data_IF_283605678458
#
_entry.id   IF_283605678458
#
_cell.length_a   1.000
_cell.length_b   1.000
_cell.length_c   1.000
_cell.angle_alpha   90.00
_cell.angle_beta   90.00
_cell.angle_gamma   90.00
#
_symmetry.space_group_name_H-M   'P 1'
#
loop_
_entity.id
_entity.type
_entity.pdbx_description
1 polymer ?
#
# COMPACT_ATOMS: atom_id res chain seq x y z
N UNK A 1 -50.53 18.31 30.68
CA UNK A 1 -49.21 18.37 30.61
C UNK A 1 -48.60 17.51 30.01
N UNK A 2 -48.90 16.33 30.16
CA UNK A 2 -47.77 15.46 28.95
C UNK A 2 -47.98 15.67 27.76
N UNK A 3 -48.99 15.76 26.96
CA UNK A 3 -49.24 16.18 25.19
C UNK A 3 -48.49 17.14 24.95
N UNK A 4 -48.44 18.69 25.86
CA UNK A 4 -47.48 19.92 25.37
C UNK A 4 -46.19 19.28 25.25
N UNK A 5 -45.38 18.47 26.17
CA UNK A 5 -44.09 18.09 26.01
C UNK A 5 -43.75 17.34 24.71
N UNK A 6 -44.67 16.10 24.67
CA UNK A 6 -44.53 15.45 23.07
C UNK A 6 -44.45 16.46 22.03
N UNK A 7 -45.47 17.42 21.63
CA UNK A 7 -45.64 18.34 20.82
C UNK A 7 -43.88 19.36 20.47
N UNK A 8 -43.40 19.68 21.46
CA UNK A 8 -42.51 20.22 21.72
C UNK A 8 -40.80 19.46 21.11
N UNK A 9 -41.07 18.27 21.14
CA UNK A 9 -39.94 17.19 21.25
C UNK A 9 -40.23 17.11 19.73
N UNK A 10 -41.56 16.82 19.20
CA UNK A 10 -41.92 16.02 17.45
C UNK A 10 -41.08 17.67 16.68
N UNK A 11 -41.44 18.61 17.39
CA UNK A 11 -41.16 19.78 16.62
C UNK A 11 -39.64 20.45 16.57
N UNK A 12 -38.46 20.27 17.63
CA UNK A 12 -37.40 20.11 18.13
C UNK A 12 -36.85 19.40 16.53
N UNK A 13 -37.20 17.92 16.71
CA UNK A 13 -36.22 16.99 16.13
C UNK A 13 -37.15 17.13 14.35
N UNK A 14 -37.86 17.71 14.34
CA UNK A 14 -38.28 18.18 12.83
C UNK A 14 -37.31 19.39 12.26
N UNK A 15 -37.41 20.10 13.00
CA UNK A 15 -36.09 21.50 12.42
C UNK A 15 -34.94 20.87 12.28
N UNK A 16 -34.67 19.62 13.35
CA UNK A 16 -32.94 19.06 13.42
C UNK A 16 -33.13 18.34 12.41
N UNK A 17 -33.60 18.25 11.70
CA UNK A 17 -33.95 16.94 10.24
C UNK A 17 -33.89 18.11 9.39
N UNK A 18 -34.56 18.94 9.26
CA UNK A 18 -34.69 20.17 8.08
C UNK A 18 -33.25 20.94 7.97
N UNK A 19 -32.74 20.90 9.10
CA UNK A 19 -31.25 21.59 9.33
C UNK A 19 -29.96 20.71 8.51
N UNK A 20 -30.37 19.64 9.38
CA UNK A 20 -29.60 18.45 8.86
C UNK A 20 -29.01 18.06 7.08
N UNK A 21 -30.49 17.82 6.65
CA UNK A 21 -31.07 17.90 5.16
C UNK A 21 -30.48 18.85 4.55
N UNK A 22 -30.61 20.06 5.02
CA UNK A 22 -30.25 21.30 4.25
C UNK A 22 -28.63 21.83 4.17
N UNK A 23 -28.31 21.29 5.37
CA UNK A 23 -26.79 21.24 5.12
C UNK A 23 -26.30 20.23 4.41
N UNK A 24 -26.60 18.94 4.28
CA UNK A 24 -26.45 17.99 3.16
C UNK A 24 -26.59 18.66 2.04
N UNK A 25 -27.65 19.24 1.52
CA UNK A 25 -27.88 19.77 0.60
C UNK A 25 -27.33 20.57 -0.34
N UNK A 26 -26.66 21.50 0.64
CA UNK A 26 -25.60 22.62 0.55
C UNK A 26 -24.30 22.11 0.10
N UNK A 27 -23.78 20.65 1.10
CA UNK A 27 -22.93 19.94 1.18
C UNK A 27 -22.72 19.05 -0.53
N UNK A 28 -23.94 18.68 -0.95
CA UNK A 28 -23.91 17.85 -2.31
C UNK A 28 -23.45 19.30 -3.59
N UNK A 29 -23.79 20.40 -3.05
CA UNK A 29 -23.51 21.49 -4.08
C UNK A 29 -21.78 21.84 -4.48
N UNK A 30 -21.25 21.08 -3.55
CA UNK A 30 -19.69 20.99 -3.61
C UNK A 30 -19.52 19.56 -4.47
N UNK A 31 -18.39 20.33 -5.76
CA UNK A 31 -18.47 19.45 -6.33
C UNK A 31 -17.14 18.51 -5.50
N UNK A 32 -16.80 17.21 -5.35
CA UNK A 32 -16.34 16.55 -4.69
C UNK A 32 -14.44 17.08 -4.98
N UNK A 33 -14.37 17.09 -6.64
CA UNK A 33 -13.19 17.91 -7.10
C UNK A 33 -12.76 19.15 -6.03
N UNK A 34 -13.62 19.88 -5.46
CA UNK A 34 -13.42 21.21 -4.86
C UNK A 34 -12.96 20.98 -3.50
N UNK A 35 -13.49 19.73 -2.75
CA UNK A 35 -13.16 19.08 -1.50
C UNK A 35 -11.67 18.55 -1.62
N UNK A 36 -11.36 18.18 -2.28
CA UNK A 36 -9.99 17.22 -2.48
C UNK A 36 -9.20 18.71 -2.56
N UNK A 37 -9.27 19.39 -3.03
CA UNK A 37 -8.58 20.75 -3.33
C UNK A 37 -8.34 21.58 -2.00
N UNK A 38 -9.60 21.53 -0.95
CA UNK A 38 -9.52 22.18 0.10
C UNK A 38 -8.67 21.06 1.32
N UNK A 39 -8.75 19.69 1.11
CA UNK A 39 -7.84 18.76 1.82
C UNK A 39 -6.36 18.84 1.05
N UNK A 40 -6.01 19.03 0.07
CA UNK A 40 -4.92 19.11 -0.84
C UNK A 40 -3.81 20.41 0.41
N UNK A 41 -2.21 19.29 0.23
CA UNK A 41 -1.71 20.11 0.98
C UNK A 41 -0.32 20.43 -0.37
N UNK A 42 0.13 21.36 -0.82
CA UNK A 42 0.34 21.54 -1.53
C UNK A 42 2.21 20.67 -1.09
N UNK A 43 2.05 20.09 -0.54
CA UNK A 43 3.22 18.87 -0.03
C UNK A 43 3.07 17.63 -0.48
N UNK A 44 3.48 16.34 -1.22
CA UNK A 44 3.35 15.58 -1.23
C UNK A 44 3.91 14.87 0.33
N UNK A 45 2.56 14.34 0.89
CA UNK A 45 2.88 13.12 1.94
C UNK A 45 3.27 11.77 1.80
N UNK A 46 4.09 11.68 2.92
CA UNK A 46 4.65 10.20 2.92
C UNK A 46 3.78 9.07 2.78
N UNK A 47 2.82 9.15 3.70
CA UNK A 47 1.72 7.90 3.39
C UNK A 47 0.18 8.33 3.98
N UNK A 48 -0.68 7.49 3.61
CA UNK A 48 -1.81 7.55 3.76
C UNK A 48 -2.14 7.08 5.07
N UNK A 49 -3.12 6.86 5.87
CA UNK A 49 -3.58 6.32 7.24
C UNK A 49 -3.97 4.89 6.54
N UNK A 50 -4.39 3.66 7.06
CA UNK A 50 -5.00 2.63 6.67
C UNK A 50 -6.32 2.34 6.68
N UNK A 51 -6.83 3.09 7.46
CA UNK A 51 -8.59 3.37 7.12
C UNK A 51 -8.76 4.38 6.02
N UNK A 52 -7.97 5.10 5.66
CA UNK A 52 -8.38 5.77 4.77
C UNK A 52 -8.13 6.04 3.32
N UNK A 53 -7.58 4.68 3.07
CA UNK A 53 -6.99 3.70 2.28
C UNK A 53 -7.97 2.90 1.82
N UNK A 54 -8.55 1.62 3.16
CA UNK A 54 -9.44 1.27 3.15
C UNK A 54 -10.52 1.45 2.56
N UNK A 55 -11.02 2.55 3.09
CA UNK A 55 -12.50 3.42 3.36
C UNK A 55 -12.07 4.51 2.05
N UNK A 56 -11.34 4.42 1.16
CA UNK A 56 -11.11 5.41 0.28
C UNK A 56 -11.96 6.42 0.50
N UNK A 57 -11.42 7.31 1.10
CA UNK A 57 -11.51 8.72 1.75
C UNK A 57 -11.22 10.11 0.69
N UNK A 58 -11.87 10.62 0.96
CA UNK A 58 -11.30 11.81 0.48
C UNK A 58 -9.73 12.45 0.83
N UNK A 59 -9.36 12.21 1.92
CA UNK A 59 -7.97 12.11 2.42
C UNK A 59 -7.23 11.24 1.12
N UNK A 60 -7.93 10.11 1.20
CA UNK A 60 -6.57 9.41 0.23
C UNK A 60 -6.49 9.59 -1.10
N UNK A 61 -7.81 10.26 -1.78
CA UNK A 61 -7.85 11.04 -2.72
C UNK A 61 -6.80 11.88 -3.07
N UNK A 62 -6.75 13.00 -1.98
CA UNK A 62 -6.22 13.97 -2.04
C UNK A 62 -4.57 13.56 -1.71
N UNK A 63 -4.42 12.68 -0.57
CA UNK A 63 -2.98 11.89 -0.85
C UNK A 63 -2.06 11.53 -2.39
N UNK A 64 -3.10 10.89 -3.04
CA UNK A 64 -2.56 10.02 -4.77
C UNK A 64 -2.64 11.50 -5.54
N UNK A 65 -3.75 12.43 -5.37
CA UNK A 65 -3.42 13.75 -6.60
C UNK A 65 -1.87 14.47 -5.69
N UNK A 66 -1.95 14.66 -4.69
CA UNK A 66 -0.36 15.12 -4.25
C UNK A 66 0.88 14.48 -4.44
N UNK A 67 0.76 13.11 -4.54
CA UNK A 67 1.63 12.64 -5.16
C UNK A 67 1.91 12.71 -6.74
N UNK A 68 1.22 12.98 -7.59
CA UNK A 68 1.07 13.06 -9.16
C UNK A 68 1.39 14.85 -8.94
N UNK A 69 0.94 15.52 -8.51
CA UNK A 69 0.78 16.98 -8.62
C UNK A 69 2.90 17.81 -8.06
N UNK A 70 3.30 16.18 -7.02
CA UNK A 70 4.13 16.77 -7.01
C UNK A 70 5.69 16.41 -7.87
N UNK A 71 4.56 15.20 -8.59
CA UNK A 71 5.51 14.53 -9.60
C UNK A 71 6.32 13.29 -9.08
N UNK A 72 5.66 12.77 -8.09
CA UNK A 72 6.25 11.64 -6.72
C UNK A 72 5.80 10.40 -7.40
N UNK A 73 6.40 9.68 -6.58
CA UNK A 73 6.39 8.10 -6.73
C UNK A 73 5.90 7.05 -5.64
N UNK A 74 4.66 6.18 -6.36
CA UNK A 74 3.72 5.35 -4.69
C UNK A 74 4.64 4.39 -4.60
N UNK A 75 5.04 4.11 -3.90
CA UNK A 75 6.05 2.98 -3.05
C UNK A 75 4.53 1.43 -2.56
N UNK A 76 4.51 0.54 -3.42
CA UNK A 76 3.34 -0.46 -2.61
C UNK A 76 4.27 -1.84 -2.92
N UNK A 77 3.58 -3.00 -1.81
CA UNK A 77 4.12 -3.75 -1.39
C UNK A 77 4.06 -4.04 -0.15
N UNK A 78 4.59 -5.62 0.38
CA UNK A 78 3.94 -6.13 1.36
C UNK A 78 4.86 -5.68 3.03
N UNK A 79 5.39 -6.66 3.91
CA UNK A 79 6.02 -5.95 4.62
C UNK A 79 7.03 -5.55 4.97
N UNK A 80 7.55 -5.61 4.03
CA UNK A 80 9.01 -5.11 3.33
C UNK A 80 8.44 -3.63 3.36
N UNK A 81 7.50 -3.34 2.77
CA UNK A 81 6.91 -1.50 3.13
C UNK A 81 6.86 -1.15 4.52
N UNK A 82 7.22 -2.11 5.44
CA UNK A 82 6.26 -1.59 6.76
C UNK A 82 7.61 -2.04 7.86
N UNK A 83 8.41 -2.99 7.40
CA UNK A 83 9.58 -2.80 8.73
C UNK A 83 10.28 -1.70 8.57
N UNK A 84 11.26 -1.40 9.76
CA UNK A 84 12.13 -0.42 10.12
C UNK A 84 11.82 0.66 10.36
N UNK A 85 10.85 1.45 10.57
CA UNK A 85 10.38 2.83 10.11
C UNK A 85 11.57 3.48 9.80
N UNK A 86 12.75 3.88 10.95
CA UNK A 86 13.88 5.06 10.47
C UNK A 86 15.11 4.08 9.05
N UNK A 87 14.89 3.18 8.94
CA UNK A 87 15.71 2.61 8.64
C UNK A 87 15.12 1.70 6.84
N UNK A 88 14.15 2.09 7.16
CA UNK A 88 13.22 0.90 5.68
C UNK A 88 13.86 2.12 4.18
N UNK A 89 14.01 1.02 3.34
CA UNK A 89 14.39 1.59 2.18
C UNK A 89 13.51 2.50 1.53
N UNK A 90 12.12 3.17 1.42
CA UNK A 90 11.82 4.16 1.49
C UNK A 90 11.87 5.30 2.01
N UNK A 91 12.33 5.22 3.42
CA UNK A 91 12.68 6.05 4.52
C UNK A 91 13.90 6.37 3.95
N UNK A 92 14.74 5.63 3.76
CA UNK A 92 15.96 6.12 3.32
C UNK A 92 15.89 6.93 1.99
N UNK A 93 15.17 6.17 1.13
CA UNK A 93 14.86 6.97 -0.32
C UNK A 93 15.08 8.66 0.18
N UNK A 94 13.70 9.01 0.64
CA UNK A 94 13.77 10.50 0.79
C UNK A 94 14.16 11.09 1.58
N UNK A 95 15.27 10.44 2.76
CA UNK A 95 15.79 11.56 3.74
C UNK A 95 17.47 11.49 2.96
N UNK A 96 17.77 10.33 1.98
CA UNK A 96 19.27 10.26 2.26
C UNK A 96 19.33 10.41 0.88
N UNK A 97 18.70 9.63 -0.08
CA UNK A 97 19.53 9.82 -1.25
C UNK A 97 18.79 10.97 -2.09
N UNK A 98 19.43 11.77 -3.02
CA UNK A 98 19.19 12.72 -3.31
C UNK A 98 18.52 12.50 -4.90
N UNK A 99 17.35 12.24 -4.58
CA UNK A 99 16.64 11.98 -5.80
C UNK A 99 15.82 13.15 -5.77
N UNK A 100 15.35 13.96 -7.20
CA UNK A 100 14.65 14.71 -7.53
C UNK A 100 12.86 14.65 -7.07
N UNK A 101 12.71 12.94 -7.21
CA UNK A 101 11.43 12.22 -7.16
C UNK A 101 11.25 12.42 -5.41
N UNK A 102 10.33 12.40 -4.83
CA UNK A 102 9.42 11.86 -3.62
C UNK A 102 8.89 10.82 -3.31
N UNK A 103 8.81 10.06 -2.82
CA UNK A 103 8.58 8.52 -2.23
C UNK A 103 7.42 8.48 -1.43
N UNK A 104 5.99 8.71 -2.14
CA UNK A 104 5.02 8.23 -0.96
C UNK A 104 4.81 6.74 -0.96
N UNK A 105 4.26 6.07 0.27
CA UNK A 105 4.24 4.64 0.41
C UNK A 105 2.80 3.89 1.03
N UNK A 106 2.25 3.22 0.31
CA UNK A 106 1.30 2.34 1.39
C UNK A 106 1.78 1.05 2.08
N UNK A 107 2.16 1.03 3.13
CA UNK A 107 2.79 0.24 4.18
C UNK A 107 1.40 -1.44 4.56
N UNK A 108 2.02 -2.53 4.42
CA UNK A 108 1.36 -3.61 5.15
C UNK A 108 1.79 -4.87 4.51
N UNK A 109 1.57 -5.80 6.04
CA UNK A 109 2.00 -7.08 5.59
C UNK A 109 0.76 -7.72 4.57
N UNK A 110 0.63 -8.73 4.03
CA UNK A 110 0.04 -9.18 3.01
C UNK A 110 -0.87 -8.35 1.93
N UNK A 111 -0.13 -6.83 1.29
CA UNK A 111 -0.43 -6.12 0.40
C UNK A 111 0.49 -6.34 -1.00
N UNK A 112 -0.34 -7.89 -1.62
CA UNK A 112 0.18 -8.04 -3.01
C UNK A 112 -0.13 -7.53 -4.07
N UNK A 113 -0.36 -7.28 -5.45
CA UNK A 113 -1.34 -7.39 -6.48
C UNK A 113 -2.68 -7.11 -6.48
N UNK A 114 -3.40 -8.18 -6.21
CA UNK A 114 -4.14 -8.27 -6.49
C UNK A 114 -5.49 -7.76 -5.32
N UNK A 115 -4.50 -7.06 -4.15
CA UNK A 115 -5.25 -6.13 -2.45
C UNK A 115 -5.45 -5.10 -3.55
N UNK A 116 -5.02 -4.15 -4.14
CA UNK A 116 -5.04 -3.06 -5.00
C UNK A 116 -5.87 -2.69 -6.28
N UNK A 117 -6.10 -3.74 -6.60
CA UNK A 117 -7.49 -3.67 -7.74
C UNK A 117 -8.46 -3.45 -7.11
N UNK A 118 -9.56 -2.99 -6.06
CA UNK A 118 -10.61 -2.73 -5.57
C UNK A 118 -10.07 -0.88 -5.34
N UNK A 119 -8.92 -0.85 -5.10
CA UNK A 119 -8.43 0.78 -4.26
C UNK A 119 -8.23 1.44 -5.76
N UNK A 120 -7.37 0.93 -7.00
CA UNK A 120 -7.18 1.97 -8.45
C UNK A 120 -8.53 1.66 -8.99
N UNK A 121 -9.35 0.58 -9.44
CA UNK A 121 -10.35 0.72 -10.07
C UNK A 121 -11.45 2.25 -9.54
N UNK A 122 -11.87 2.56 -8.35
CA UNK A 122 -12.57 3.07 -7.25
C UNK A 122 -11.87 4.61 -7.64
N UNK A 123 -10.82 4.87 -8.18
CA UNK A 123 -9.68 5.93 -7.80
C UNK A 123 -9.16 6.37 -9.25
N UNK A 124 -10.10 5.85 -10.53
CA UNK A 124 -9.65 6.26 -11.92
C UNK A 124 -8.40 7.77 -12.33
N UNK A 125 -9.12 8.81 -11.68
CA UNK A 125 -8.74 9.47 -12.01
C UNK A 125 -7.57 9.94 -10.87
N UNK A 126 -7.52 9.75 -9.75
CA UNK A 126 -6.53 9.97 -9.04
C UNK A 126 -5.09 9.09 -8.79
N UNK A 127 -5.32 7.41 -10.00
CA UNK A 127 -4.27 6.82 -10.17
C UNK A 127 -3.89 7.37 -11.14
N UNK A 128 -4.52 7.59 -12.49
CA UNK A 128 -4.18 7.85 -14.23
C UNK A 128 -2.94 8.64 -13.98
N UNK A 129 -1.75 8.21 -14.62
CA UNK A 129 -0.99 8.93 -14.90
C UNK A 129 0.07 8.88 -13.53
N UNK A 130 -0.40 8.05 -12.24
CA UNK A 130 0.54 8.03 -11.42
C UNK A 130 1.51 7.27 -11.65
N UNK A 131 2.74 7.32 -10.77
CA UNK A 131 4.36 6.53 -11.12
C UNK A 131 4.20 5.37 -9.75
N UNK A 132 4.36 4.35 -10.10
CA UNK A 132 4.62 3.32 -8.71
C UNK A 132 5.12 2.52 -8.81
N UNK A 133 6.20 2.41 -7.73
CA UNK A 133 7.47 1.07 -7.73
C UNK A 133 6.93 0.31 -7.01
N UNK A 134 6.11 -0.87 -7.29
CA UNK A 134 5.94 -2.11 -6.99
C UNK A 134 6.77 -3.39 -6.15
N UNK A 135 7.30 -3.39 -4.86
CA UNK A 135 8.13 -4.80 -4.54
C UNK A 135 7.24 -5.75 -4.57
N UNK A 136 7.82 -6.74 -5.55
CA UNK A 136 7.16 -7.91 -5.72
C UNK A 136 8.63 -8.84 -4.85
N UNK A 137 7.48 -9.77 -3.55
CA UNK A 137 7.85 -9.89 -2.73
C UNK A 137 8.23 -11.61 -3.26
N UNK A 138 9.05 -12.30 -3.69
CA UNK A 138 9.54 -13.75 -3.70
C UNK A 138 8.62 -14.80 -2.48
N UNK A 139 8.21 -13.73 -1.43
CA UNK A 139 7.69 -15.35 -0.03
C UNK A 139 6.39 -15.44 -0.89
N UNK A 140 5.78 -14.68 -1.57
CA UNK A 140 4.21 -14.96 -1.78
C UNK A 140 4.03 -16.01 -3.00
N UNK A 141 5.13 -16.56 -3.49
CA UNK A 141 4.81 -18.06 -4.33
C UNK A 141 5.02 -19.06 -3.38
N UNK A 142 5.36 -18.90 -2.20
CA UNK A 142 5.09 -20.01 -1.45
C UNK A 142 3.75 -20.66 -1.15
N UNK A 143 4.28 -21.87 -0.40
CA UNK A 143 2.74 -22.49 0.08
C UNK A 143 2.38 -21.75 1.50
N UNK A 144 0.91 -21.83 0.94
CA UNK A 144 0.16 -20.76 1.79
C UNK A 144 -0.06 -19.56 1.55
N UNK A 145 0.52 -19.02 0.39
CA UNK A 145 0.68 -17.20 0.23
C UNK A 145 0.56 -17.39 -1.35
N UNK A 146 1.00 -18.87 -1.99
CA UNK A 146 0.37 -18.34 -3.33
C UNK A 146 -1.12 -18.60 -3.87
N UNK A 147 -1.91 -18.22 -3.03
CA UNK A 147 -3.30 -18.48 -2.82
C UNK A 147 -4.03 -17.59 -2.21
N UNK A 148 -5.23 -17.05 -2.83
CA UNK A 148 -6.02 -15.74 -2.39
C UNK A 148 -6.27 -16.00 -0.87
N UNK A 149 -5.77 -15.10 0.18
CA UNK A 149 -5.99 -14.52 1.39
C UNK A 149 -7.29 -13.99 1.61
N UNK A 150 -8.21 -14.49 2.31
CA UNK A 150 -9.13 -13.92 3.27
C UNK A 150 -9.00 -12.35 3.88
N UNK A 151 -8.15 -13.02 4.54
CA UNK A 151 -7.78 -12.15 5.90
C UNK A 151 -7.12 -11.03 5.59
N UNK A 152 -6.01 -11.11 4.48
CA UNK A 152 -5.17 -9.94 3.93
C UNK A 152 -6.12 -8.94 3.05
N UNK A 153 -7.01 -9.51 1.92
CA UNK A 153 -7.90 -8.97 1.66
C UNK A 153 -8.97 -8.45 2.45
N UNK A 154 -9.15 -8.44 3.34
CA UNK A 154 -10.53 -7.88 4.07
C UNK A 154 -9.98 -6.64 5.18
N UNK A 155 -8.75 -7.11 5.45
CA UNK A 155 -7.78 -6.13 6.18
C UNK A 155 -7.80 -4.91 5.45
N UNK A 156 -7.35 -4.98 4.18
CA UNK A 156 -7.10 -3.70 2.76
C UNK A 156 -8.41 -3.22 2.42
N UNK A 157 -9.38 -4.04 1.86
CA UNK A 157 -10.51 -3.34 0.96
C UNK A 157 -11.86 -3.70 1.82
N UNK A 158 -12.82 -2.66 1.85
CA UNK A 158 -13.81 -3.01 2.43
C UNK A 158 -14.88 -3.42 1.13
N UNK A 159 -15.83 -4.14 1.89
CA UNK A 159 -16.96 -4.93 1.28
C UNK A 159 -17.17 -3.69 0.19
N UNK A 160 -17.67 -2.65 1.02
CA UNK A 160 -18.68 -1.40 -0.05
C UNK A 160 -17.89 -1.12 -1.14
N UNK A 161 -16.51 -0.91 -0.74
CA UNK A 161 -15.80 -0.26 -2.16
C UNK A 161 -15.66 -2.06 -3.31
N UNK A 162 -15.15 -3.18 -2.43
CA UNK A 162 -15.11 -3.92 -3.96
C UNK A 162 -16.66 -4.07 -4.65
N UNK A 163 -17.65 -4.32 -4.15
CA UNK A 163 -19.04 -3.83 -4.46
C UNK A 163 -19.60 -2.91 -5.50
N UNK A 164 -18.86 -1.58 -5.16
CA UNK A 164 -18.59 -0.65 -6.13
C UNK A 164 -17.65 -1.03 -7.39
N UNK A 165 -17.25 -1.76 -7.44
CA UNK A 165 -16.23 -2.09 -8.66
C UNK A 165 -16.42 -3.26 -9.57
N UNK A 166 -17.30 -4.15 -8.78
CA UNK A 166 -17.34 -5.91 -9.11
C UNK A 166 -17.89 -5.75 -10.03
N UNK A 167 -18.42 -5.01 -11.14
CA UNK A 167 -18.79 -5.19 -12.49
C UNK A 167 -17.44 -5.19 -13.58
N UNK A 168 -16.89 -3.95 -12.79
CA UNK A 168 -15.63 -3.96 -12.98
C UNK A 168 -14.67 -4.90 -13.14
N UNK A 169 -14.54 -5.78 -11.80
CA UNK A 169 -13.73 -6.70 -11.50
C UNK A 169 -14.10 -8.08 -12.47
N UNK A 170 -15.45 -8.17 -12.50
CA UNK A 170 -16.53 -9.51 -13.01
C UNK A 170 -16.22 -9.62 -14.81
N UNK A 171 -15.95 -7.94 -15.55
CA UNK A 171 -15.43 -8.26 -16.31
C UNK A 171 -14.21 -8.18 -17.13
N UNK A 172 -13.34 -8.18 -16.43
CA UNK A 172 -11.41 -8.08 -15.85
C UNK A 172 -11.41 -9.91 -15.81
N UNK A 173 -12.39 -10.65 -15.61
CA UNK A 173 -12.17 -11.96 -15.04
C UNK A 173 -10.89 -11.98 -13.86
N UNK A 174 -11.27 -10.74 -13.07
CA UNK A 174 -10.62 -10.57 -11.76
C UNK A 174 -10.90 -11.00 -10.41
N UNK A 175 -12.51 -10.75 -10.56
CA UNK A 175 -13.07 -10.67 -9.08
C UNK A 175 -13.75 -13.05 -8.76
N UNK A 176 -13.75 -13.30 -9.86
CA UNK A 176 -14.20 -14.88 -9.94
C UNK A 176 -12.23 -15.48 -9.70
N UNK A 177 -11.28 -15.03 -9.81
CA UNK A 177 -10.08 -15.40 -9.86
C UNK A 177 -9.47 -15.12 -8.42
N UNK A 178 -9.65 -13.64 -7.79
CA UNK A 178 -8.87 -12.94 -7.05
C UNK A 178 -9.98 -12.25 -5.98
N UNK A 179 -10.87 -12.73 -6.01
CA UNK A 179 -12.19 -12.07 -4.51
C UNK A 179 -13.13 -13.53 -4.66
N UNK A 180 -12.80 -14.26 -3.80
CA UNK A 180 -13.81 -15.22 -3.54
C UNK A 180 -15.37 -14.79 -3.69
N UNK A 181 -16.31 -15.54 -4.11
CA UNK A 181 -17.70 -14.97 -3.37
C UNK A 181 -18.28 -15.18 -1.96
N UNK A 182 -17.20 -15.73 -1.15
CA UNK A 182 -17.31 -15.56 0.68
C UNK A 182 -17.25 -14.52 1.23
N UNK A 183 -16.93 -13.69 0.75
CA UNK A 183 -17.55 -12.10 1.18
C UNK A 183 -18.92 -12.19 0.84
N UNK A 184 -19.43 -12.81 2.39
CA UNK A 184 -21.19 -12.83 2.46
C UNK A 184 -21.70 -11.52 2.62
N UNK A 185 -22.46 -11.08 1.16
CA UNK A 185 -23.08 -9.96 0.97
C UNK A 185 -24.11 -10.08 1.66
N UNK A 186 -24.64 -11.47 2.57
CA UNK A 186 -25.96 -12.09 2.79
C UNK A 186 -26.84 -11.49 4.50
N UNK A 187 -25.24 -10.92 5.27
CA UNK A 187 -25.39 -10.20 6.45
C UNK A 187 -26.46 -8.66 6.50
N UNK A 188 -26.42 -8.11 5.53
CA UNK A 188 -27.32 -6.60 5.11
C UNK A 188 -28.37 -6.86 4.45
N UNK A 189 -29.24 -6.49 4.80
CA UNK A 189 -30.55 -6.20 3.23
C UNK A 189 -30.04 -5.57 2.37
N UNK A 190 -30.14 -5.33 1.36
CA UNK A 190 -29.65 -4.85 0.48
C UNK A 190 -29.74 -3.14 0.85
N UNK A 191 -31.23 -2.62 1.49
CA UNK A 191 -31.78 -1.10 2.12
C UNK A 191 -30.60 -1.34 3.43
N UNK A 192 -30.12 -1.93 4.09
CA UNK A 192 -29.45 -1.74 5.47
C UNK A 192 -28.10 -1.28 4.96
N UNK A 193 -27.66 -2.37 3.70
CA UNK A 193 -26.16 -2.20 2.98
C UNK A 193 -26.11 -0.89 2.20
N UNK A 194 -27.36 -0.02 1.64
CA UNK A 194 -27.44 1.30 0.99
C UNK A 194 -27.91 2.46 2.18
N UNK A 195 -28.02 2.28 3.70
CA UNK A 195 -28.41 3.13 4.43
C UNK A 195 -26.74 3.24 4.97
N UNK A 196 -26.04 2.08 5.27
CA UNK A 196 -24.89 2.09 6.02
C UNK A 196 -23.70 2.95 4.84
N UNK A 197 -23.98 2.37 3.66
CA UNK A 197 -23.07 3.10 2.79
C UNK A 197 -23.48 4.86 2.42
N UNK A 198 -24.66 5.17 2.84
CA UNK A 198 -24.91 6.28 2.71
C UNK A 198 -24.59 7.25 3.91
N UNK A 199 -24.71 6.58 5.17
CA UNK A 199 -24.55 7.33 6.34
C UNK A 199 -22.51 7.29 6.60
N UNK A 200 -22.10 6.25 5.90
CA UNK A 200 -20.54 6.07 5.92
C UNK A 200 -20.08 7.25 5.04
N UNK A 201 -20.93 7.29 3.86
CA UNK A 201 -20.25 8.08 2.89
C UNK A 201 -20.70 9.94 3.39
N UNK A 202 -21.41 10.42 4.15
CA UNK A 202 -21.86 11.25 4.54
C UNK A 202 -20.88 11.45 5.04
N UNK A 203 -20.68 10.65 6.49
CA UNK A 203 -19.10 10.38 7.10
C UNK A 203 -18.06 11.15 6.37
N UNK A 204 -17.97 10.08 5.80
CA UNK A 204 -16.73 10.22 5.26
C UNK A 204 -16.43 11.90 4.19
N UNK A 205 -17.98 12.30 3.85
CA UNK A 205 -18.03 13.42 3.09
C UNK A 205 -17.75 14.87 4.11
N UNK A 206 -18.22 14.93 5.22
CA UNK A 206 -18.24 15.55 6.52
C UNK A 206 -17.08 15.83 6.99
N UNK A 207 -16.85 14.83 7.62
CA UNK A 207 -15.51 14.52 8.43
C UNK A 207 -14.34 15.79 8.23
N UNK A 208 -13.97 15.24 6.55
CA UNK A 208 -12.96 16.02 6.19
C UNK A 208 -13.48 17.59 6.36
N UNK A 209 -14.23 17.63 6.05
CA UNK A 209 -14.66 19.45 5.97
C UNK A 209 -14.76 20.21 7.09
N UNK A 210 -15.21 19.44 8.24
CA UNK A 210 -15.69 19.56 9.70
C UNK A 210 -14.35 19.52 10.38
N UNK A 211 -12.88 18.67 10.01
CA UNK A 211 -11.72 19.16 10.07
C UNK A 211 -10.93 20.04 9.59
N UNK A 212 -11.66 20.20 8.70
CA UNK A 212 -10.73 20.97 7.66
C UNK A 212 -10.93 22.63 8.16
N UNK A 213 -12.52 22.84 8.75
CA UNK A 213 -12.89 24.09 9.81
C UNK A 213 -12.26 24.04 10.88
N UNK A 214 -12.32 23.31 11.50
CA UNK A 214 -11.51 23.09 12.70
C UNK A 214 -9.96 23.00 12.67
N UNK A 215 -9.29 22.72 11.83
CA UNK A 215 -8.19 22.72 11.45
C UNK A 215 -7.84 24.36 11.04
N UNK A 216 -8.96 25.17 10.28
CA UNK A 216 -8.55 26.63 10.05
C UNK A 216 -8.80 27.71 11.09
N UNK A 217 -9.86 26.85 11.98
CA UNK A 217 -10.08 27.44 13.08
C UNK A 217 -8.58 26.81 14.24
N UNK A 218 -8.38 26.06 14.33
CA UNK A 218 -6.65 25.42 15.13
C UNK A 218 -5.89 25.33 14.51
N UNK A 219 -4.51 26.00 14.51
CA UNK A 219 -3.33 25.97 13.84
C UNK A 219 -2.36 24.50 13.40
N UNK A 220 -3.37 23.63 14.01
CA UNK A 220 -2.68 22.57 14.55
C UNK A 220 -3.27 21.15 13.61
N UNK A 221 -3.15 21.08 12.60
CA UNK A 221 -3.92 19.74 11.94
C UNK A 221 -2.88 19.56 10.76
N UNK A 222 -1.62 19.20 10.42
CA UNK A 222 -0.80 18.09 10.47
C UNK A 222 -1.40 16.90 11.03
N UNK A 223 -1.77 15.41 10.58
CA UNK A 223 -2.38 14.65 11.44
C UNK A 223 -0.94 14.23 11.68
N UNK A 224 -0.84 13.71 13.20
CA UNK A 224 0.34 13.57 14.20
C UNK A 224 1.30 12.38 13.18
N UNK A 225 0.33 11.28 12.14
CA UNK A 225 0.77 10.18 11.79
C UNK A 225 1.13 10.56 10.56
N UNK A 226 1.02 11.58 9.76
CA UNK A 226 1.27 11.93 8.39
C UNK A 226 2.30 12.92 8.18
N UNK A 227 3.65 12.61 8.10
CA UNK A 227 5.03 13.06 7.98
C UNK A 227 5.04 13.45 6.83
N UNK A 228 4.96 14.74 6.07
CA UNK A 228 5.56 15.09 4.94
C UNK A 228 6.64 14.74 4.61
N UNK A 229 6.80 14.32 2.99
CA UNK A 229 8.34 14.36 2.64
C UNK A 229 8.79 15.30 2.35
N UNK A 230 9.21 15.80 3.75
CA UNK A 230 10.55 16.97 3.78
C UNK A 230 11.11 16.08 4.90
N UNK A 231 12.79 16.45 5.00
CA UNK A 231 13.68 17.37 4.37
C UNK A 231 14.95 16.55 4.03
N UNK A 232 15.34 16.77 2.70
CA UNK A 232 16.32 16.24 2.72
C UNK A 232 17.42 16.34 3.31
N UNK A 233 17.88 15.17 4.31
CA UNK A 233 19.34 15.84 5.37
C UNK A 233 20.59 16.02 4.29
N UNK A 234 20.86 17.58 4.89
CA UNK A 234 21.99 17.57 4.23
C UNK A 234 23.22 17.40 4.61
N UNK A 235 23.30 15.94 4.64
CA UNK A 235 24.22 14.66 5.10
C UNK A 235 24.24 13.51 3.98
N UNK A 236 25.37 13.44 3.00
CA UNK A 236 25.29 12.76 2.21
C UNK A 236 25.94 11.45 3.50
N UNK A 237 25.52 10.85 3.92
CA UNK A 237 25.94 9.58 4.51
C UNK A 237 27.95 8.56 3.82
N UNK A 238 28.76 9.67 3.58
CA UNK A 238 29.85 9.34 3.46
C UNK A 238 30.66 8.88 4.44
N UNK A 239 30.08 8.28 5.21
CA UNK A 239 30.70 7.42 6.62
C UNK A 239 30.55 6.27 6.54
N UNK A 240 31.29 5.62 6.32
CA UNK A 240 31.12 3.95 6.47
C UNK A 240 31.05 3.17 7.55
N UNK A 241 30.63 3.98 8.62
CA UNK A 241 30.69 3.38 10.01
C UNK A 241 29.42 3.32 10.13
N UNK A 242 28.43 4.15 10.10
CA UNK A 242 27.17 3.44 9.90
C UNK A 242 26.20 2.56 9.46
N UNK A 243 27.19 2.59 7.94
CA UNK A 243 26.63 1.52 7.42
C UNK A 243 27.72 -0.07 7.75
N UNK A 244 28.49 0.13 8.46
CA UNK A 244 29.50 -1.26 9.02
C UNK A 244 28.46 -1.54 10.30
N UNK A 245 27.71 -0.34 10.96
CA UNK A 245 26.95 -0.42 12.07
C UNK A 245 25.68 -0.86 11.32
N UNK A 246 25.12 -1.24 10.68
CA UNK A 246 23.77 -1.86 10.14
C UNK A 246 23.95 -3.38 10.13
N UNK A 247 25.57 -4.38 9.93
CA UNK A 247 25.63 -5.53 10.01
C UNK A 247 25.63 -6.41 10.98
N UNK A 248 26.14 -5.60 11.89
CA UNK A 248 26.36 -5.97 13.14
C UNK A 248 24.70 -6.84 13.72
N UNK A 249 23.84 -6.05 13.77
CA UNK A 249 22.34 -6.98 13.80
C UNK A 249 21.84 -7.99 13.68
N UNK A 250 23.31 -8.57 12.64
CA UNK A 250 22.77 -9.77 11.78
C UNK A 250 23.63 -10.98 12.39
N UNK A 251 23.45 -12.13 12.35
CA UNK A 251 23.44 -13.54 12.70
C UNK A 251 24.35 -13.76 11.30
N UNK A 252 25.80 -13.70 10.98
CA UNK A 252 26.38 -14.31 9.71
C UNK A 252 25.98 -15.46 8.83
N UNK A 253 25.61 -16.34 10.03
CA UNK A 253 25.75 -18.26 9.64
C UNK A 253 24.56 -17.79 9.58
N UNK A 254 23.14 -17.99 9.97
CA UNK A 254 21.97 -18.08 9.62
C UNK A 254 21.23 -16.64 8.47
N UNK A 255 21.98 -15.64 8.49
CA UNK A 255 21.83 -14.38 8.00
C UNK A 255 20.37 -14.05 8.30
N UNK A 256 19.92 -13.68 9.76
CA UNK A 256 18.88 -13.51 10.28
C UNK A 256 19.16 -12.38 11.79
N UNK A 257 18.23 -12.73 12.18
CA UNK A 257 18.41 -11.90 13.57
C UNK A 257 17.95 -12.75 14.72
N UNK A 258 18.16 -12.58 16.33
CA UNK A 258 17.50 -13.84 17.19
C UNK A 258 16.23 -12.68 17.77
N UNK A 259 16.16 -11.67 17.01
CA UNK A 259 15.30 -10.80 17.75
C UNK A 259 13.53 -11.07 17.60
N UNK A 260 13.15 -12.12 16.85
CA UNK A 260 11.97 -12.36 16.44
C UNK A 260 11.36 -13.98 16.97
N UNK A 261 12.69 -14.03 17.71
CA UNK A 261 12.24 -15.71 18.67
C UNK A 261 12.31 -17.52 17.19
N UNK A 262 13.18 -16.66 16.51
CA UNK A 262 13.29 -17.28 15.03
C UNK A 262 14.35 -18.20 15.65
N UNK A 263 13.73 -19.99 15.70
CA UNK A 263 14.86 -20.43 16.19
C UNK A 263 15.89 -21.15 14.52
N UNK A 264 16.97 -21.19 14.80
CA UNK A 264 18.09 -21.88 13.54
C UNK A 264 17.96 -22.83 12.83
N UNK A 265 16.49 -23.52 13.60
CA UNK A 265 16.24 -25.11 12.79
C UNK A 265 15.05 -24.69 12.15
N UNK A 266 14.16 -23.85 12.27
CA UNK A 266 12.79 -23.72 11.44
C UNK A 266 13.24 -24.30 9.86
N UNK A 267 12.43 -25.18 9.34
CA UNK A 267 12.55 -24.99 8.13
C UNK A 267 12.12 -23.90 6.80
N UNK A 268 13.10 -23.76 6.13
CA UNK A 268 12.90 -22.88 5.07
C UNK A 268 11.63 -23.48 4.42
N UNK A 269 11.01 -22.13 3.42
CA UNK A 269 9.57 -22.41 3.20
C UNK A 269 9.48 -23.14 1.61
N UNK A 270 8.79 -24.01 1.06
CA UNK A 270 9.04 -24.41 -0.33
C UNK A 270 8.09 -23.40 -1.14
N UNK A 271 8.33 -23.64 -2.46
CA UNK A 271 7.75 -22.75 -3.54
C UNK A 271 6.39 -23.87 -3.83
N UNK A 272 5.25 -23.01 -4.18
CA UNK A 272 4.12 -24.03 -4.40
C UNK A 272 3.98 -23.83 -6.06
N UNK A 273 3.51 -24.90 -6.63
CA UNK A 273 3.53 -24.89 -7.87
C UNK A 273 2.16 -24.07 -8.72
N UNK A 274 1.38 -23.56 -7.89
CA UNK A 274 0.56 -22.64 -8.20
C UNK A 274 0.75 -21.83 -9.25
N UNK A 275 -0.37 -21.06 -9.80
CA UNK A 275 0.11 -20.16 -10.88
C UNK A 275 -0.94 -18.37 -10.32
N UNK A 276 -1.43 -18.59 -9.12
CA UNK A 276 -2.27 -17.52 -8.38
C UNK A 276 -1.39 -15.89 -8.51
N UNK A 277 -0.17 -16.11 -8.22
CA UNK A 277 0.81 -14.84 -7.85
C UNK A 277 0.97 -14.40 -9.22
N UNK A 278 1.17 -15.19 -10.52
CA UNK A 278 1.74 -14.78 -11.34
C UNK A 278 0.15 -14.55 -12.40
N UNK A 279 -0.66 -15.12 -12.34
CA UNK A 279 -1.72 -14.15 -12.27
C UNK A 279 -2.47 -12.99 -12.50
N UNK A 280 -1.69 -13.15 -11.03
CA UNK A 280 -2.64 -11.70 -10.02
C UNK A 280 -1.63 -10.70 -10.64
N UNK A 281 -0.12 -10.36 -10.86
CA UNK A 281 0.66 -9.81 -11.71
C UNK A 281 0.42 -9.09 -13.11
N UNK A 282 -0.05 -10.27 -13.47
CA UNK A 282 -0.49 -9.81 -14.89
C UNK A 282 -1.56 -9.28 -14.79
N UNK A 283 -2.61 -9.41 -14.06
CA UNK A 283 -4.15 -8.76 -13.91
C UNK A 283 -3.55 -6.95 -13.75
N UNK A 284 -2.27 -7.15 -12.28
CA UNK A 284 -2.21 -5.54 -11.90
C UNK A 284 -1.65 -4.98 -13.27
N UNK A 285 -0.38 -5.27 -13.82
CA UNK A 285 0.33 -4.92 -15.04
C UNK A 285 -0.90 -4.79 -15.84
N UNK A 286 -1.79 -5.39 -15.83
CA UNK A 286 -2.80 -5.17 -16.82
C UNK A 286 -3.39 -4.13 -16.46
N UNK A 287 -4.16 -3.89 -15.79
CA UNK A 287 -5.03 -3.13 -14.65
C UNK A 287 -3.79 -1.22 -14.91
N UNK A 288 -2.72 -1.45 -14.38
CA UNK A 288 -1.83 -0.38 -14.35
C UNK A 288 -1.82 0.19 -15.72
N UNK A 289 -1.56 -0.73 -16.66
CA UNK A 289 -1.76 0.04 -18.27
C UNK A 289 -2.88 0.62 -18.76
N UNK A 290 -4.03 -0.09 -18.30
CA UNK A 290 -5.30 0.56 -19.06
C UNK A 290 -5.80 1.27 -18.22
N UNK A 291 -5.29 2.05 -16.98
CA UNK A 291 -5.24 3.25 -16.25
C UNK A 291 -3.89 4.22 -16.88
N UNK A 292 -3.21 3.83 -17.61
CA UNK A 292 -2.37 4.78 -18.01
C UNK A 292 -1.16 5.18 -16.61
N UNK A 293 -0.84 4.15 -15.77
CA UNK A 293 0.15 4.07 -14.69
C UNK A 293 1.91 3.79 -15.40
N UNK A 294 2.35 4.53 -14.35
CA UNK A 294 3.76 4.64 -15.19
C UNK A 294 4.22 3.08 -13.72
N UNK A 295 3.99 2.06 -14.05
CA UNK A 295 4.61 1.00 -13.22
C UNK A 295 5.96 0.21 -12.94
N UNK A 296 6.70 0.78 -12.45
CA UNK A 296 8.20 -0.10 -12.07
C UNK A 296 7.60 -1.21 -10.91
N UNK A 297 8.72 -2.82 -11.56
CA UNK A 297 8.51 -3.44 -10.52
C UNK A 297 10.46 -3.89 -9.66
N UNK A 298 10.10 -3.85 -9.15
CA UNK A 298 11.75 -3.71 -7.99
C UNK A 298 11.37 -5.70 -7.61
N UNK A 299 11.99 -6.49 -8.03
CA UNK A 299 12.47 -8.09 -7.74
C UNK A 299 13.19 -8.54 -6.65
N UNK A 300 12.40 -8.52 -5.52
CA UNK A 300 12.55 -8.13 -4.07
C UNK A 300 13.60 -9.91 -4.23
N UNK A 301 14.70 -9.51 -2.87
CA UNK A 301 15.60 -10.95 -3.09
C UNK A 301 14.79 -12.16 -2.13
N UNK A 302 15.19 -13.11 -1.53
CA UNK A 302 15.02 -14.24 -1.03
C UNK A 302 16.38 -14.55 0.45
N UNK A 303 16.36 -15.16 1.56
CA UNK A 303 17.50 -15.70 2.00
C UNK A 303 18.12 -16.74 1.20
N UNK A 304 18.70 -16.76 0.55
CA UNK A 304 19.90 -18.00 -0.28
C UNK A 304 20.29 -18.87 1.07
N UNK A 305 21.62 -17.84 1.77
CA UNK A 305 22.20 -18.28 2.68
C UNK A 305 21.06 -19.21 3.87
N UNK A 306 20.13 -18.58 4.72
CA UNK A 306 19.32 -19.51 5.28
C UNK A 306 18.74 -20.21 4.46
N UNK A 307 18.47 -20.61 3.43
CA UNK A 307 17.80 -21.56 2.72
C UNK A 307 18.90 -22.77 2.37
N UNK A 308 20.18 -22.72 2.03
CA UNK A 308 21.26 -23.35 1.98
C UNK A 308 21.51 -24.35 2.83
N UNK A 309 21.55 -23.47 4.31
CA UNK A 309 21.59 -24.28 5.36
C UNK A 309 20.12 -25.32 5.91
N UNK A 310 19.32 -24.70 5.76
CA UNK A 310 17.93 -25.71 5.73
C UNK A 310 17.34 -26.29 5.29
N UNK A 311 17.05 -25.87 4.13
CA UNK A 311 16.64 -26.48 2.95
C UNK A 311 17.44 -26.27 1.55
N UNK A 312 18.20 -27.05 1.28
CA UNK A 312 19.24 -26.33 0.20
C UNK A 312 18.53 -26.77 -1.15
N UNK A 313 17.62 -28.11 -0.98
CA UNK A 313 16.75 -28.69 -2.15
C UNK A 313 15.84 -27.61 -3.01
N UNK A 314 15.59 -26.50 -1.96
CA UNK A 314 14.39 -25.64 -2.66
C UNK A 314 15.31 -24.20 -3.23
N UNK A 315 16.76 -24.51 -3.05
CA UNK A 315 17.36 -23.31 -4.16
C UNK A 315 16.80 -23.23 -5.46
N UNK A 316 16.74 -24.55 -6.44
CA UNK A 316 16.66 -24.69 -7.42
C UNK A 316 14.96 -23.86 -7.65
N UNK A 317 14.16 -24.42 -6.74
CA UNK A 317 12.99 -23.66 -7.47
C UNK A 317 12.56 -22.49 -6.94
N UNK A 318 13.42 -21.93 -6.10
CA UNK A 318 13.36 -20.12 -5.73
C UNK A 318 14.01 -19.54 -6.56
N UNK A 319 15.13 -20.17 -7.67
CA UNK A 319 15.86 -19.36 -8.70
C UNK A 319 14.99 -19.52 -10.44
N UNK A 320 14.32 -20.65 -10.00
CA UNK A 320 13.47 -20.70 -11.44
C UNK A 320 12.27 -19.88 -11.01
N UNK A 321 11.35 -19.85 -9.80
CA UNK A 321 10.87 -18.91 -9.61
C UNK A 321 11.01 -17.42 -9.91
N UNK A 322 12.04 -16.51 -9.60
CA UNK A 322 12.48 -15.64 -9.73
C UNK A 322 13.00 -14.90 -11.52
N UNK A 323 13.03 -16.15 -11.69
CA UNK A 323 13.29 -16.25 -13.44
C UNK A 323 12.14 -16.20 -13.65
N UNK A 324 11.48 -16.63 -13.22
CA UNK A 324 9.53 -16.71 -15.10
C UNK A 324 9.60 -15.25 -13.94
N UNK A 325 9.30 -14.64 -12.97
CA UNK A 325 8.75 -13.21 -12.63
C UNK A 325 9.70 -12.04 -13.48
N UNK A 326 11.28 -12.58 -13.69
CA UNK A 326 11.90 -11.54 -14.54
C UNK A 326 11.48 -12.01 -16.14
N UNK A 327 11.24 -13.09 -16.36
CA UNK A 327 10.76 -13.14 -18.01
C UNK A 327 9.32 -12.78 -18.20
N UNK A 328 8.40 -12.67 -17.19
CA UNK A 328 7.36 -11.99 -16.86
C UNK A 328 7.17 -10.51 -17.24
N UNK A 329 7.95 -9.97 -16.37
CA UNK A 329 8.08 -8.56 -16.89
C UNK A 329 8.82 -7.85 -17.97
N UNK A 330 9.50 -8.42 -18.43
CA UNK A 330 10.33 -8.92 -20.01
C UNK A 330 8.80 -8.72 -21.25
N UNK A 331 8.42 -9.98 -20.89
CA UNK A 331 7.26 -10.41 -21.81
C UNK A 331 6.11 -8.83 -21.49
N UNK A 332 5.81 -8.84 -20.51
CA UNK A 332 4.78 -7.79 -20.53
C UNK A 332 5.65 -6.34 -20.66
N UNK A 333 6.40 -6.19 -20.92
CA UNK A 333 7.29 -4.92 -21.20
C UNK A 333 7.22 -3.58 -20.17
N UNK A 334 7.35 -4.28 -19.06
CA UNK A 334 7.42 -3.68 -17.51
C UNK A 334 8.88 -3.34 -17.05
N UNK A 335 9.12 -2.06 -16.58
CA UNK A 335 10.42 -1.58 -16.50
C UNK A 335 10.54 -2.54 -15.33
N UNK A 336 11.51 -2.88 -14.53
CA UNK A 336 11.74 -3.54 -13.46
C UNK A 336 13.52 -3.13 -13.00
N UNK A 337 13.49 -2.93 -11.68
CA UNK A 337 14.66 -3.28 -10.56
C UNK A 337 14.95 -4.74 -10.21
N UNK A 338 15.82 -5.31 -11.18
CA UNK A 338 16.24 -6.27 -10.16
C UNK A 338 17.56 -5.98 -8.86
N UNK A 339 16.80 -6.57 -7.99
CA UNK A 339 17.92 -6.90 -6.40
C UNK A 339 17.56 -8.72 -6.28
N UNK A 340 18.11 -9.67 -7.49
CA UNK A 340 17.70 -10.89 -6.79
C UNK A 340 19.15 -11.01 -5.82
N UNK A 341 20.42 -10.20 -6.49
CA UNK A 341 21.92 -10.53 -6.44
C UNK A 341 21.69 -10.52 -4.63
N UNK A 342 20.97 -9.64 -4.14
CA UNK A 342 20.70 -9.34 -2.31
C UNK A 342 20.50 -10.73 -1.67
N UNK A 343 20.27 -11.52 -2.57
CA UNK A 343 20.07 -12.97 -2.08
C UNK A 343 20.89 -13.63 -1.56
N UNK A 344 22.66 -13.56 -1.93
CA UNK A 344 23.19 -14.60 -1.80
C UNK A 344 24.67 -13.20 -0.54
N UNK A 345 24.00 -12.24 -0.29
CA UNK A 345 24.71 -11.24 0.62
C UNK A 345 24.44 -11.85 1.83
N UNK A 346 25.64 -11.55 2.57
CA UNK A 346 25.88 -12.19 4.00
C UNK A 346 25.00 -10.81 4.82
N UNK A 347 23.91 -10.18 5.95
CA UNK A 347 23.58 -9.41 6.64
C UNK A 347 22.48 -9.01 6.18
N UNK A 348 21.68 -9.38 4.79
CA UNK A 348 20.79 -8.99 3.96
C UNK A 348 19.68 -9.45 4.65
N UNK A 349 19.05 -10.30 5.55
CA UNK A 349 18.23 -10.69 6.22
C UNK A 349 18.05 -10.31 7.86
N UNK A 350 16.48 -10.44 7.90
CA UNK A 350 16.61 -10.16 9.46
C UNK A 350 15.51 -11.80 10.16
N UNK A 351 15.26 -12.18 9.11
CA UNK A 351 14.43 -14.02 9.36
C UNK A 351 15.21 -14.62 7.91
N UNK A 352 14.03 -15.42 7.54
CA UNK A 352 13.73 -16.16 6.41
C UNK A 352 13.07 -15.30 4.97
N UNK A 353 12.35 -14.09 5.25
CA UNK A 353 12.00 -13.46 4.23
C UNK A 353 12.01 -12.27 4.00
N UNK A 354 12.22 -11.65 5.44
CA UNK A 354 12.08 -10.07 5.63
C UNK A 354 13.59 -9.89 4.97
N UNK A 355 13.79 -8.55 4.50
CA UNK A 355 14.98 -8.16 3.88
C UNK A 355 15.37 -6.97 6.13
N UNK A 356 16.77 -7.22 5.46
CA UNK A 356 17.47 -6.28 6.90
C UNK A 356 17.68 -4.71 7.08
N UNK A 357 18.35 -4.38 7.85
CA UNK A 357 18.47 -2.42 7.68
C UNK A 357 19.25 -2.30 6.22
N UNK A 358 20.16 -3.52 6.59
CA UNK A 358 21.43 -3.10 5.78
C UNK A 358 21.10 -3.48 4.23
N UNK A 359 20.14 -4.38 3.63
CA UNK A 359 19.24 -4.67 2.65
C UNK A 359 18.20 -3.70 2.43
N UNK A 360 17.62 -3.34 3.04
CA UNK A 360 17.16 -2.03 2.93
C UNK A 360 17.70 -0.59 2.79
N UNK A 361 19.36 -0.21 2.32
CA UNK A 361 19.77 0.21 2.73
C UNK A 361 20.26 -0.35 0.64
N UNK A 362 20.61 -1.68 0.20
CA UNK A 362 21.22 -1.84 -0.72
C UNK A 362 19.86 -1.44 -1.89
N UNK A 363 19.19 -1.76 -1.66
CA UNK A 363 17.44 -1.36 -2.23
C UNK A 363 17.36 -0.07 -2.38
N UNK A 364 17.42 0.93 -1.20
CA UNK A 364 17.36 2.13 -1.59
C UNK A 364 18.28 2.96 -3.25
N UNK A 365 19.61 2.45 -2.56
CA UNK A 365 20.85 2.90 -3.29
C UNK A 365 20.37 2.32 -4.62
N UNK A 366 20.10 1.21 -4.92
CA UNK A 366 19.27 0.64 -6.46
C UNK A 366 18.53 1.47 -6.60
N UNK A 367 17.37 1.89 -6.23
CA UNK A 367 16.22 2.23 -6.42
C UNK A 367 16.57 3.95 -6.73
N UNK A 368 17.41 4.18 -6.07
CA UNK A 368 17.89 6.01 -6.38
C UNK A 368 18.59 5.72 -7.92
N UNK A 369 19.88 5.17 -8.09
CA UNK A 369 20.46 4.62 -9.34
C UNK A 369 19.39 4.52 -10.10
N UNK A 370 18.49 3.82 -10.11
CA UNK A 370 17.23 4.00 -11.46
C UNK A 370 16.61 4.99 -11.68
N UNK A 371 16.28 5.82 -11.10
CA UNK A 371 15.52 6.94 -11.24
C UNK A 371 16.60 8.42 -11.15
N UNK A 372 17.25 8.21 -11.38
CA UNK A 372 18.85 9.44 -11.46
C UNK A 372 19.31 8.87 -12.69
N UNK A 373 18.98 7.80 -13.73
CA UNK A 373 19.85 7.59 -14.87
C UNK A 373 18.28 7.42 -15.70
N UNK A 374 17.40 7.12 -15.12
CA UNK A 374 16.32 7.04 -16.21
C UNK A 374 15.76 8.58 -16.58
N UNK A 375 16.47 9.09 -17.15
CA UNK A 375 15.95 11.28 -16.82
C UNK A 375 15.84 11.23 -18.50
#
# INVERSE_FOLDING_TARGET
MKQRTEHKIYSGLGRLTLVAVFLIGILYLFPESVLIKLVHSDCQLCTASGIDVKENTIKFKAFLNGIKENDGVLIIGTSETAAFKEANYRTLLNRYFSTKKKFSYLAGAGRVDYIYFPTFLNNRSEVENLEVLYFINPTYWRAGLNEFSPEYYERYNSQSEVERVKPELEKRGIYSGFVPSQIDSSKLSDFEFSVATAIKRLRLFYLPFFQWVHSHTASDLIPSESTLCTESFEGKFTDTTWYDALKLEVDTITNSTDKYGFKADNEFYSIDTGDFQYRALIGFISLCRDMNVRLTCLIGPYNNIYCKRTNPEYIGDYEEMIRKIGDLLEREKVDYIDARDISYMQYSFNDKQHHSKYAAWLLAERIANYYEKNR
#
